data_IF_862554627606
#
_entry.id   IF_862554627606
#
_cell.length_a   1.000
_cell.length_b   1.000
_cell.length_c   1.000
_cell.angle_alpha   90.00
_cell.angle_beta   90.00
_cell.angle_gamma   90.00
#
_symmetry.space_group_name_H-M   'P 1'
#
loop_
_entity.id
_entity.type
_entity.pdbx_description
1 polymer ?
#
# COMPACT_ATOMS: atom_id res chain seq x y z
N UNK A 1 -10.03 2.17 -15.75
CA UNK A 1 -9.24 2.53 -15.78
C UNK A 1 -8.63 2.57 -17.62
N UNK A 2 -9.14 2.88 -18.75
CA UNK A 2 -8.98 2.69 -20.20
C UNK A 2 -7.27 3.03 -20.79
N UNK A 3 -6.43 3.18 -19.89
CA UNK A 3 -5.21 3.86 -20.72
C UNK A 3 -4.05 3.08 -19.89
N UNK A 4 -4.52 2.71 -18.80
CA UNK A 4 -3.09 2.12 -17.99
C UNK A 4 -3.69 0.42 -17.04
N UNK A 5 -4.20 -1.09 -17.86
CA UNK A 5 -4.43 -1.77 -17.73
C UNK A 5 -4.00 -2.32 -16.58
N UNK A 6 -2.64 -2.07 -16.44
CA UNK A 6 -2.01 -3.30 -15.49
C UNK A 6 -1.87 -2.83 -14.02
N UNK A 7 -2.45 -1.37 -13.94
CA UNK A 7 -2.76 -0.48 -12.67
C UNK A 7 -4.16 -0.44 -12.66
N UNK A 8 -4.56 0.03 -10.49
CA UNK A 8 -5.72 0.14 -10.11
C UNK A 8 -5.62 1.46 -9.11
N UNK A 9 -6.69 1.83 -9.26
CA UNK A 9 -6.67 3.28 -8.53
C UNK A 9 -7.42 2.77 -7.67
N UNK A 10 -6.94 2.97 -6.11
CA UNK A 10 -7.58 2.86 -4.68
C UNK A 10 -7.61 4.02 -3.65
N UNK A 11 -9.07 4.48 -3.18
CA UNK A 11 -9.28 5.74 -2.84
C UNK A 11 -9.09 5.17 -1.10
N UNK A 12 -8.21 5.51 -0.21
CA UNK A 12 -7.83 5.55 1.42
C UNK A 12 -8.63 6.61 1.34
N UNK A 13 -9.26 6.42 3.12
CA UNK A 13 -9.54 7.37 4.21
C UNK A 13 -9.05 6.84 5.04
N UNK A 14 -8.33 7.79 5.77
CA UNK A 14 -7.28 8.14 6.90
C UNK A 14 -7.79 8.81 7.87
N UNK A 15 -8.34 8.15 9.13
CA UNK A 15 -8.98 8.86 10.29
C UNK A 15 -7.65 8.87 11.25
N UNK A 16 -7.02 9.79 12.03
CA UNK A 16 -6.28 10.00 12.99
C UNK A 16 -7.41 10.01 14.54
N UNK A 17 -6.53 10.01 15.63
CA UNK A 17 -7.65 9.73 16.43
C UNK A 17 -6.92 10.18 17.57
N UNK A 18 -7.62 11.45 18.72
CA UNK A 18 -6.56 11.73 19.51
C UNK A 18 -6.95 10.50 20.55
N UNK A 19 -6.51 10.68 22.07
CA UNK A 19 -6.46 8.89 23.01
C UNK A 19 -7.93 9.36 23.77
N UNK A 20 -8.72 10.32 23.72
CA UNK A 20 -10.35 10.33 23.91
C UNK A 20 -11.38 9.94 23.01
N UNK A 21 -10.63 9.28 21.47
CA UNK A 21 -11.15 9.20 20.06
C UNK A 21 -11.53 9.98 19.47
N UNK A 22 -11.45 10.87 20.10
CA UNK A 22 -11.83 11.87 18.81
C UNK A 22 -11.06 11.85 17.55
N UNK A 23 -11.59 12.81 16.38
CA UNK A 23 -11.29 12.25 15.17
C UNK A 23 -10.68 13.90 14.90
N UNK A 24 -9.11 13.79 15.25
CA UNK A 24 -8.20 15.00 14.80
C UNK A 24 -7.84 15.12 13.32
N UNK A 25 -7.84 14.23 12.92
CA UNK A 25 -7.60 14.27 10.91
C UNK A 25 -8.23 13.99 10.55
N UNK A 26 -9.30 13.95 9.29
CA UNK A 26 -9.97 13.12 7.70
C UNK A 26 -9.21 13.26 6.39
N UNK A 27 -8.24 12.31 6.58
CA UNK A 27 -7.57 12.33 5.08
C UNK A 27 -7.89 11.44 4.25
N UNK A 28 -8.64 11.97 2.75
CA UNK A 28 -8.96 11.25 1.79
C UNK A 28 -8.34 11.57 0.13
N UNK A 29 -7.27 10.07 0.40
CA UNK A 29 -6.21 10.06 -0.62
C UNK A 29 -5.99 8.82 -1.88
N UNK A 30 -6.06 9.09 -3.10
CA UNK A 30 -6.16 7.82 -4.24
C UNK A 30 -4.92 7.68 -4.83
N UNK A 31 -4.08 6.42 -4.17
CA UNK A 31 -3.24 5.97 -4.80
C UNK A 31 -3.31 4.88 -5.99
N UNK A 32 -2.43 5.07 -7.04
CA UNK A 32 -1.97 4.23 -8.12
C UNK A 32 -1.13 2.34 -7.42
N UNK A 33 -1.67 1.57 -7.55
CA UNK A 33 -1.40 0.40 -7.44
C UNK A 33 -1.28 -0.97 -8.91
N UNK A 34 -0.23 -1.17 -8.35
CA UNK A 34 -0.58 -2.84 -9.61
C UNK A 34 -1.36 -3.71 -9.49
N UNK A 35 -1.93 -4.10 -10.02
CA UNK A 35 -2.91 -5.32 -10.15
C UNK A 35 -2.04 -6.64 -9.76
N UNK A 36 -2.53 -7.36 -9.37
CA UNK A 36 -1.68 -8.99 -8.79
C UNK A 36 -1.00 -9.52 -9.81
N UNK A 37 -1.39 -9.48 -11.07
CA UNK A 37 -0.99 -9.74 -12.39
C UNK A 37 0.03 -9.82 -12.83
N UNK A 38 0.18 -7.73 -12.80
CA UNK A 38 1.46 -7.29 -13.09
C UNK A 38 2.70 -6.56 -11.94
N UNK A 39 1.93 -7.19 -10.60
CA UNK A 39 2.79 -7.01 -9.75
C UNK A 39 4.28 -7.65 -9.65
N UNK A 40 5.47 -6.52 -9.42
CA UNK A 40 6.84 -7.12 -9.28
C UNK A 40 7.05 -8.30 -8.60
N UNK A 41 7.49 -9.03 -8.82
CA UNK A 41 7.91 -10.77 -8.62
C UNK A 41 8.41 -10.11 -6.55
N UNK A 42 7.81 -11.14 -5.74
CA UNK A 42 8.40 -11.11 -4.62
C UNK A 42 9.70 -11.21 -3.70
N UNK A 43 10.42 -11.29 -4.27
CA UNK A 43 11.87 -11.25 -4.51
C UNK A 43 12.54 -9.64 -4.30
N UNK A 44 11.67 -8.70 -3.85
CA UNK A 44 12.13 -7.12 -3.34
C UNK A 44 12.69 -7.35 -2.36
N UNK A 45 12.57 -8.13 -1.38
CA UNK A 45 13.30 -8.18 -0.12
C UNK A 45 14.20 -9.36 -0.24
N UNK A 46 15.40 -8.53 0.37
CA UNK A 46 16.59 -9.44 0.32
C UNK A 46 16.30 -10.63 1.71
N UNK A 47 16.86 -11.79 0.78
CA UNK A 47 16.40 -12.96 2.12
C UNK A 47 17.91 -12.69 3.21
N UNK A 48 17.25 -12.92 4.07
CA UNK A 48 18.08 -13.43 5.16
C UNK A 48 19.13 -14.42 5.48
N UNK A 49 20.57 -14.02 5.04
CA UNK A 49 21.35 -14.98 4.87
C UNK A 49 21.74 -15.91 6.08
N UNK A 50 21.60 -17.06 5.80
CA UNK A 50 21.28 -18.48 7.02
C UNK A 50 23.22 -18.10 7.63
N UNK A 51 22.81 -18.05 8.71
CA UNK A 51 24.18 -17.76 9.88
C UNK A 51 24.62 -19.26 9.85
N UNK A 52 26.29 -18.61 9.50
CA UNK A 52 27.39 -20.08 9.26
C UNK A 52 27.45 -20.82 10.38
N UNK A 53 27.14 -21.93 10.73
CA UNK A 53 27.24 -22.41 11.79
C UNK A 53 28.73 -22.92 12.79
#
# INVERSE_FOLDING_TARGET
SKSKPQWGIVKVRTRGLQQDGNVVIDYARSVMVWKRAHAPKRDLFPTKQADAS
#
